data_IF_155421691013
#
_entry.id   IF_155421691013
#
_cell.length_a   1.000
_cell.length_b   1.000
_cell.length_c   1.000
_cell.angle_alpha   90.00
_cell.angle_beta   90.00
_cell.angle_gamma   90.00
#
_symmetry.space_group_name_H-M   'P 1'
#
loop_
_entity.id
_entity.type
_entity.pdbx_description
1 polymer ?
#
# COMPACT_ATOMS: atom_id res chain seq x y z
N UNK A 1 11.44 -11.86 -7.53
CA UNK A 1 10.21 -12.33 -7.81
C UNK A 1 9.78 -13.10 -6.17
N UNK A 2 10.70 -14.24 -5.89
CA UNK A 2 9.62 -14.40 -4.14
C UNK A 2 9.73 -13.26 -3.48
N UNK A 3 10.76 -12.02 -3.38
CA UNK A 3 10.95 -11.02 -2.20
C UNK A 3 9.72 -10.40 -2.28
N UNK A 4 9.04 -10.26 -3.80
CA UNK A 4 7.57 -9.09 -3.54
C UNK A 4 6.60 -9.89 -3.06
N UNK A 5 6.24 -11.46 -3.58
CA UNK A 5 5.09 -11.78 -2.67
C UNK A 5 5.03 -11.92 -0.96
N UNK A 6 6.08 -12.23 -0.78
CA UNK A 6 6.54 -11.80 0.58
C UNK A 6 6.30 -10.69 1.33
N UNK A 7 6.81 -9.97 0.81
CA UNK A 7 6.54 -8.92 1.45
C UNK A 7 5.46 -7.66 1.02
N UNK A 8 4.99 -8.34 0.09
CA UNK A 8 3.36 -7.76 -0.23
C UNK A 8 2.07 -8.79 0.33
N UNK A 9 2.28 -9.91 1.09
CA UNK A 9 1.46 -10.86 1.82
C UNK A 9 1.62 -10.27 3.11
N UNK A 10 2.51 -9.93 3.42
CA UNK A 10 3.16 -9.10 4.74
C UNK A 10 2.26 -7.77 5.17
N UNK A 11 1.52 -7.19 3.80
CA UNK A 11 1.24 -6.04 4.54
C UNK A 11 -0.39 -5.88 4.47
N UNK A 12 -1.24 -4.80 5.21
CA UNK A 12 -2.11 -5.05 4.87
C UNK A 12 -2.81 -3.50 4.71
N UNK A 13 -4.14 -4.13 3.43
CA UNK A 13 -4.87 -2.70 3.25
C UNK A 13 -5.42 -2.01 4.50
N UNK A 14 -5.41 -1.04 5.15
CA UNK A 14 -5.89 -1.03 6.35
C UNK A 14 -7.28 0.46 6.00
N UNK A 15 -7.26 1.09 5.12
CA UNK A 15 -8.28 2.21 4.87
C UNK A 15 -8.06 2.27 3.39
N UNK A 16 -9.77 2.48 2.80
CA UNK A 16 -10.24 3.53 1.81
C UNK A 16 -10.58 4.81 1.92
N UNK A 17 -9.92 5.41 2.04
CA UNK A 17 -10.64 7.17 1.79
C UNK A 17 -10.83 7.63 0.38
N UNK A 18 -11.78 7.61 -0.43
CA UNK A 18 -12.13 8.08 -1.68
C UNK A 18 -10.77 7.22 -2.83
N UNK A 19 -9.77 8.29 -3.49
CA UNK A 19 -8.95 7.48 -4.42
C UNK A 19 -7.41 7.18 -3.60
N UNK A 20 -7.50 7.17 -2.19
CA UNK A 20 -6.46 7.17 -1.24
C UNK A 20 -6.81 5.43 -0.82
N UNK A 21 -5.09 4.85 -1.00
CA UNK A 21 -5.42 3.54 -0.40
C UNK A 21 -4.09 3.72 0.94
N UNK A 22 -4.52 3.05 1.78
CA UNK A 22 -3.50 3.00 2.68
C UNK A 22 -2.73 1.85 3.65
N UNK A 23 -1.86 1.43 3.27
CA UNK A 23 -1.40 0.07 3.64
C UNK A 23 -0.46 0.32 4.55
N UNK A 24 -0.10 -0.99 5.67
CA UNK A 24 0.68 -0.88 6.62
C UNK A 24 1.38 -1.68 6.43
N UNK A 25 2.95 -1.61 6.15
CA UNK A 25 3.80 -2.43 6.34
C UNK A 25 4.44 -2.64 7.58
N UNK A 26 5.04 -3.68 8.12
CA UNK A 26 5.64 -4.30 9.15
C UNK A 26 6.83 -3.26 9.69
N UNK A 27 8.04 -2.83 9.15
CA UNK A 27 9.23 -2.49 9.39
C UNK A 27 9.33 -0.98 8.09
N UNK A 28 10.19 -0.22 8.87
CA UNK A 28 10.19 0.86 8.08
C UNK A 28 11.36 0.62 6.84
N UNK A 29 11.96 -0.16 6.67
CA UNK A 29 12.79 -0.73 5.27
C UNK A 29 11.54 -1.28 4.37
N UNK A 30 10.30 -1.88 4.69
CA UNK A 30 9.39 -2.12 3.82
C UNK A 30 8.44 -1.12 3.22
N UNK A 31 8.11 -0.08 4.33
CA UNK A 31 7.16 1.06 3.90
C UNK A 31 8.15 1.76 2.72
N UNK A 32 9.55 2.39 3.19
CA UNK A 32 10.67 2.84 1.85
C UNK A 32 10.41 2.15 0.54
N UNK A 33 10.92 0.67 0.99
CA UNK A 33 10.95 -0.19 -0.57
C UNK A 33 10.11 0.01 -1.46
N UNK A 34 8.30 -0.23 -0.77
CA UNK A 34 7.32 0.15 -1.02
C UNK A 34 6.80 1.20 -1.73
N UNK A 35 7.48 2.07 -1.20
CA UNK A 35 7.37 3.97 -1.67
C UNK A 35 8.03 4.17 -2.89
N UNK A 36 9.05 3.34 -2.46
CA UNK A 36 10.24 3.73 -3.87
C UNK A 36 10.12 2.95 -4.76
N UNK A 37 9.84 1.27 -4.84
CA UNK A 37 10.08 0.88 -5.81
C UNK A 37 8.47 0.10 -6.49
N UNK A 38 7.36 0.27 -5.57
CA UNK A 38 5.97 -0.55 -6.27
C UNK A 38 4.88 0.61 -6.16
N UNK A 39 5.14 1.52 -5.37
CA UNK A 39 4.10 2.87 -5.01
C UNK A 39 3.45 2.65 -6.71
N UNK A 40 4.01 3.58 -7.73
CA UNK A 40 3.65 3.40 -8.96
C UNK A 40 3.15 2.13 -9.68
N UNK A 41 3.87 0.77 -9.26
CA UNK A 41 2.75 -0.39 -9.88
C UNK A 41 1.46 -0.76 -9.34
N UNK A 42 1.47 -0.45 -7.68
CA UNK A 42 0.13 -0.74 -7.15
C UNK A 42 -0.75 0.10 -7.61
N UNK A 43 -0.24 1.97 -7.53
CA UNK A 43 -1.52 2.65 -7.55
C UNK A 43 -1.78 2.47 -9.19
N UNK A 44 -1.16 2.07 -10.17
CA UNK A 44 -1.59 1.44 -11.54
C UNK A 44 -2.26 0.64 -11.54
N UNK A 45 -2.63 -0.57 -10.98
CA UNK A 45 -3.12 -1.51 -10.66
C UNK A 45 -4.48 -1.18 -9.75
N UNK A 46 -4.29 -0.79 -9.04
CA UNK A 46 -5.78 -0.42 -7.75
C UNK A 46 -6.41 0.55 -9.47
N UNK A 47 -5.72 1.21 -10.04
CA UNK A 47 -6.62 2.40 -11.05
C UNK A 47 -7.29 1.15 -12.32
N UNK A 48 -6.79 0.18 -12.86
CA UNK A 48 -7.35 -0.78 -13.59
C UNK A 48 -8.42 -1.27 -12.80
N UNK A 49 -8.37 -1.72 -11.72
CA UNK A 49 -9.45 -2.29 -10.99
C UNK A 49 -10.72 -1.83 -10.39
N UNK A 50 -10.40 -0.29 -10.03
CA UNK A 50 -11.70 0.65 -9.65
C UNK A 50 -12.26 1.41 -10.79
N UNK A 51 -11.27 1.23 -11.54
CA UNK A 51 -11.95 2.39 -13.09
C UNK A 51 -11.90 3.69 -13.08
N UNK A 52 -10.60 4.05 -11.84
CA UNK A 52 -10.15 5.56 -11.70
C UNK A 52 -8.80 5.69 -11.95
N UNK A 53 -8.64 6.83 -12.57
CA UNK A 53 -7.39 7.07 -13.07
C UNK A 53 -6.12 7.98 -11.83
N UNK A 54 -6.92 8.22 -10.70
CA UNK A 54 -6.22 9.19 -9.71
C UNK A 54 -6.38 8.22 -8.48
N UNK A 55 -5.98 7.34 -8.50
CA UNK A 55 -5.42 6.41 -7.59
C UNK A 55 -4.22 6.75 -7.02
N UNK A 56 -4.36 7.18 -5.46
CA UNK A 56 -2.96 7.22 -4.34
C UNK A 56 -2.50 6.65 -3.18
N UNK A 57 -1.43 6.16 -3.58
CA UNK A 57 -0.92 4.90 -2.46
C UNK A 57 -0.54 5.62 -0.93
N UNK A 58 -0.76 5.43 -0.06
CA UNK A 58 -0.26 5.82 0.99
C UNK A 58 0.44 5.21 2.00
N UNK A 59 1.92 4.64 2.46
CA UNK A 59 1.88 3.59 2.72
C UNK A 59 2.36 4.31 4.29
N UNK A 60 1.98 3.33 5.63
CA UNK A 60 2.64 3.66 7.19
C UNK A 60 3.45 2.56 7.42
N UNK A 61 3.93 1.94 8.73
CA UNK A 61 4.72 1.64 9.22
C UNK A 61 4.16 0.96 10.80
N UNK A 62 4.17 -0.05 10.70
CA UNK A 62 2.92 -0.24 11.45
C UNK A 62 1.23 -0.39 11.31
N UNK A 63 0.62 -0.64 12.21
CA UNK A 63 -0.87 -0.55 11.76
C UNK A 63 -1.56 -1.62 12.92
N UNK A 64 -2.43 -1.20 13.92
CA UNK A 64 -3.70 -1.74 14.31
C UNK A 64 -4.88 -0.39 13.82
N UNK A 65 -5.47 -1.16 12.70
CA UNK A 65 -6.49 -0.20 11.92
C UNK A 65 -7.34 0.70 13.39
N UNK A 66 -7.03 0.22 15.04
CA UNK A 66 -7.55 0.66 15.95
C UNK A 66 -6.96 2.24 15.79
N UNK A 67 -5.90 2.57 15.53
CA UNK A 67 -5.31 4.10 15.27
C UNK A 67 -5.41 4.87 14.39
N UNK A 68 -6.08 5.04 13.22
CA UNK A 68 -6.22 5.90 12.51
C UNK A 68 -7.20 6.56 12.34
N UNK A 69 -8.28 6.85 13.47
CA UNK A 69 -9.45 7.74 13.89
C UNK A 69 -8.96 9.34 13.88
#
# INVERSE_FOLDING_TARGET
RAAFSTYLASSKLLIIEGDVYTIAAPSELLAEWIEHRLAGVIERALGVVVGSGAVRLKVIVGGKVSELG
#
